data_IF_119620115659
#
_entry.id   IF_119620115659
#
_cell.length_a   1.000
_cell.length_b   1.000
_cell.length_c   1.000
_cell.angle_alpha   90.00
_cell.angle_beta   90.00
_cell.angle_gamma   90.00
#
_symmetry.space_group_name_H-M   'P 1'
#
loop_
_entity.id
_entity.type
_entity.pdbx_description
1 polymer ?
#
# COMPACT_ATOMS: atom_id res chain seq x y z
N UNK A 1 -3.38 -27.20 17.20
CA UNK A 1 -2.04 -26.95 17.39
C UNK A 1 -2.16 -24.95 17.63
N UNK A 2 -2.15 -24.49 18.33
CA UNK A 2 -2.54 -23.33 19.45
C UNK A 2 -1.41 -22.37 18.67
N UNK A 3 -0.19 -22.63 19.31
CA UNK A 3 0.96 -21.95 18.51
C UNK A 3 1.45 -22.31 16.93
N UNK A 4 1.00 -23.20 16.17
CA UNK A 4 1.40 -23.32 14.71
C UNK A 4 0.29 -22.14 14.35
N UNK A 5 -1.17 -21.90 14.60
CA UNK A 5 -2.45 -20.94 14.07
C UNK A 5 -1.60 -20.03 14.25
N UNK A 6 -1.24 -19.57 15.02
CA UNK A 6 -0.58 -18.21 15.47
C UNK A 6 0.42 -17.72 14.06
N UNK A 7 1.61 -18.25 14.35
CA UNK A 7 2.24 -18.76 13.11
C UNK A 7 1.93 -18.85 11.83
N UNK A 8 0.94 -19.45 11.43
CA UNK A 8 0.39 -19.50 10.00
C UNK A 8 -0.38 -17.92 9.80
N UNK A 9 -0.84 -17.18 10.59
CA UNK A 9 -1.88 -16.06 10.77
C UNK A 9 -0.90 -14.48 10.45
N UNK A 10 0.77 -14.78 10.98
CA UNK A 10 1.61 -14.29 10.50
C UNK A 10 2.72 -13.97 9.07
N UNK A 11 2.52 -15.44 8.82
CA UNK A 11 3.18 -15.69 7.55
C UNK A 11 2.86 -16.12 6.20
N UNK A 12 1.70 -16.78 6.71
CA UNK A 12 0.63 -16.38 5.49
C UNK A 12 0.33 -15.36 4.84
N UNK A 13 -0.01 -13.97 5.26
CA UNK A 13 -0.47 -12.89 4.68
C UNK A 13 1.01 -12.20 4.21
N UNK A 14 2.04 -12.40 4.66
CA UNK A 14 3.51 -11.98 4.01
C UNK A 14 3.47 -12.25 3.01
N UNK A 15 3.74 -10.39 2.11
CA UNK A 15 3.59 -10.66 0.51
C UNK A 15 4.75 -11.56 0.64
N UNK A 16 4.97 -12.53 -0.61
CA UNK A 16 5.87 -13.16 -0.91
C UNK A 16 6.75 -12.06 -1.98
N UNK A 17 5.79 -11.34 -2.85
CA UNK A 17 6.72 -10.33 -3.84
C UNK A 17 6.72 -9.15 -3.38
N UNK A 18 7.58 -8.11 -4.50
CA UNK A 18 6.80 -6.25 -4.51
C UNK A 18 6.08 -5.62 -5.57
N UNK A 19 5.25 -6.77 -5.99
CA UNK A 19 4.69 -6.64 -6.98
C UNK A 19 3.74 -5.63 -6.71
N UNK A 20 2.93 -5.58 -5.18
CA UNK A 20 2.26 -4.64 -4.89
C UNK A 20 3.05 -2.91 -4.37
N UNK A 21 4.08 -2.81 -4.19
CA UNK A 21 4.85 -1.89 -3.84
C UNK A 21 5.07 -1.61 -5.14
N UNK A 22 5.41 -2.07 -6.43
CA UNK A 22 5.49 -1.62 -7.86
C UNK A 22 4.26 -1.05 -8.58
N UNK A 23 3.30 -2.05 -8.13
CA UNK A 23 1.46 -1.30 -8.25
C UNK A 23 1.49 -0.05 -7.96
N UNK A 24 1.83 0.25 -6.75
CA UNK A 24 1.64 1.27 -5.73
C UNK A 24 2.38 2.25 -6.69
N UNK A 25 3.59 2.40 -6.71
CA UNK A 25 4.84 3.25 -7.73
C UNK A 25 4.35 3.33 -8.76
N UNK A 26 3.46 2.60 -9.41
CA UNK A 26 3.15 2.57 -10.98
C UNK A 26 1.88 3.56 -10.94
N UNK A 27 0.75 3.14 -9.73
CA UNK A 27 -0.01 4.21 -10.19
C UNK A 27 -0.10 5.72 -9.72
N UNK A 28 0.97 6.18 -8.97
CA UNK A 28 1.66 7.27 -8.29
C UNK A 28 2.20 7.97 -8.98
N UNK A 29 2.71 7.25 -10.19
CA UNK A 29 3.60 7.87 -11.42
C UNK A 29 3.05 9.12 -12.12
N UNK A 30 2.09 9.20 -12.06
CA UNK A 30 1.26 10.12 -12.88
C UNK A 30 0.85 11.72 -11.76
N UNK A 31 0.79 11.12 -10.38
CA UNK A 31 0.57 12.02 -8.98
C UNK A 31 2.41 12.52 -9.03
N UNK A 32 2.98 11.91 -9.01
CA UNK A 32 4.89 12.44 -8.60
C UNK A 32 5.65 13.24 -9.86
N UNK A 33 5.64 13.20 -11.18
CA UNK A 33 6.27 13.13 -12.09
C UNK A 33 5.48 13.80 -13.43
N UNK A 34 4.44 13.26 -14.16
CA UNK A 34 3.55 13.68 -14.95
C UNK A 34 3.01 14.95 -14.50
N UNK A 35 1.93 15.36 -13.60
CA UNK A 35 1.49 16.24 -13.40
C UNK A 35 2.50 18.00 -12.66
N UNK A 36 3.62 18.03 -12.44
CA UNK A 36 4.80 19.13 -12.16
C UNK A 36 3.91 18.98 -10.86
N UNK A 37 3.37 17.93 -9.87
CA UNK A 37 3.08 18.46 -8.35
C UNK A 37 4.71 18.30 -8.13
N UNK A 38 4.65 20.05 -7.59
CA UNK A 38 5.97 20.03 -6.70
C UNK A 38 5.24 19.63 -5.12
N UNK A 39 4.82 18.11 -4.80
CA UNK A 39 4.81 17.64 -3.50
C UNK A 39 6.20 17.16 -3.36
N UNK A 40 6.40 17.68 -2.00
CA UNK A 40 7.52 17.28 -1.24
C UNK A 40 7.36 15.42 -0.89
N UNK A 41 8.39 15.05 -1.14
CA UNK A 41 8.12 13.41 -0.56
C UNK A 41 7.38 12.88 0.52
N UNK A 42 7.54 13.53 1.83
CA UNK A 42 6.57 13.41 2.98
C UNK A 42 5.17 14.35 2.37
N UNK A 43 4.83 14.79 1.93
CA UNK A 43 3.60 15.25 1.68
C UNK A 43 3.00 14.03 0.66
N UNK A 44 3.72 13.41 -0.35
CA UNK A 44 3.34 12.07 -1.16
C UNK A 44 2.75 10.90 -0.63
N UNK A 45 3.73 10.62 0.41
CA UNK A 45 3.86 9.34 1.34
C UNK A 45 2.49 9.75 2.07
N UNK A 46 2.10 10.60 2.54
CA UNK A 46 1.06 11.07 3.16
C UNK A 46 -0.03 10.76 2.35
N UNK A 47 -0.24 10.88 1.33
CA UNK A 47 -1.35 10.95 0.29
C UNK A 47 -1.52 9.38 0.18
N UNK A 48 -0.22 8.79 -0.43
CA UNK A 48 -0.69 7.49 -0.77
C UNK A 48 -0.85 6.60 0.26
N UNK A 49 -0.58 6.75 1.60
CA UNK A 49 -1.47 6.14 2.70
C UNK A 49 -2.92 6.86 3.15
N UNK A 50 -3.20 7.76 2.84
CA UNK A 50 -4.66 8.37 2.92
C UNK A 50 -5.66 7.64 1.60
N UNK A 51 -5.31 7.18 0.50
CA UNK A 51 -5.80 6.53 -0.96
C UNK A 51 -5.68 5.22 -0.94
N UNK A 52 -4.64 4.80 0.63
CA UNK A 52 -4.75 3.50 0.64
C UNK A 52 -5.92 2.60 1.78
N UNK A 53 -5.76 3.74 2.53
CA UNK A 53 -7.22 3.86 3.38
C UNK A 53 -8.74 3.71 2.62
N UNK A 54 -8.99 4.68 2.38
CA UNK A 54 -9.83 4.90 1.88
C UNK A 54 -10.08 3.70 0.70
N UNK A 55 -9.39 3.17 -0.01
CA UNK A 55 -9.61 2.30 -0.48
C UNK A 55 -9.95 0.84 0.11
N UNK A 56 -9.51 0.53 1.07
CA UNK A 56 -9.72 -0.25 1.89
C UNK A 56 -11.07 0.01 3.19
N UNK A 57 -11.44 1.04 3.80
CA UNK A 57 -12.86 1.41 3.84
C UNK A 57 -13.94 0.83 2.54
N UNK A 58 -13.60 1.48 1.87
CA UNK A 58 -15.01 1.07 0.33
C UNK A 58 -14.77 -0.83 0.05
N UNK A 59 -13.69 -1.46 0.93
CA UNK A 59 -13.92 -2.67 1.14
C UNK A 59 -14.67 -3.72 1.69
N UNK A 60 -15.15 -2.78 2.70
CA UNK A 60 -16.02 -3.51 4.48
C UNK A 60 -17.11 -3.47 3.55
N UNK A 61 -17.96 -3.55 2.28
CA UNK A 61 -19.57 -3.57 2.92
C UNK A 61 -19.77 -5.18 3.10
#
# INVERSE_FOLDING_TARGET
FPLLYRVALDILPVQASAVPCERVFSSSGETDTSRRSRLSEFMFEVLQILKYLYHHERLEF
#
